data_IF_509779862045
#
_entry.id   IF_509779862045
#
_cell.length_a   1.000
_cell.length_b   1.000
_cell.length_c   1.000
_cell.angle_alpha   90.00
_cell.angle_beta   90.00
_cell.angle_gamma   90.00
#
_symmetry.space_group_name_H-M   'P 1'
#
loop_
_entity.id
_entity.type
_entity.pdbx_description
1 polymer ?
#
# COMPACT_ATOMS: atom_id res chain seq x y z
N UNK A 1 18.14 18.25 15.85
CA UNK A 1 17.12 17.82 17.34
C UNK A 1 16.82 16.52 17.25
N UNK A 2 17.31 15.65 17.72
CA UNK A 2 16.96 13.66 17.88
C UNK A 2 15.42 14.19 17.62
N UNK A 3 14.69 13.73 16.74
CA UNK A 3 12.64 12.76 16.99
C UNK A 3 13.15 11.97 17.56
N UNK A 4 12.93 11.85 18.45
CA UNK A 4 12.49 10.74 19.61
C UNK A 4 11.28 9.69 19.42
N UNK A 5 11.35 9.09 17.99
CA UNK A 5 9.90 8.30 17.85
C UNK A 5 9.87 8.09 19.06
N UNK A 6 8.20 8.60 19.09
CA UNK A 6 7.09 8.37 20.26
C UNK A 6 6.91 6.90 20.52
N UNK A 7 6.22 6.73 21.96
CA UNK A 7 5.74 5.36 22.10
C UNK A 7 4.73 5.29 21.50
N UNK A 8 3.61 6.69 20.84
CA UNK A 8 2.68 6.42 19.72
C UNK A 8 2.81 5.93 18.32
N UNK A 9 3.77 6.02 17.96
CA UNK A 9 3.96 5.68 16.59
C UNK A 9 3.95 4.27 16.20
N UNK A 10 3.46 3.24 17.25
CA UNK A 10 3.55 1.56 17.33
C UNK A 10 2.46 1.47 17.60
N UNK A 11 1.32 2.55 17.88
CA UNK A 11 -0.23 1.79 17.79
C UNK A 11 -0.69 1.54 16.99
N UNK A 12 -0.99 0.02 17.03
CA UNK A 12 -1.73 -0.65 15.44
C UNK A 12 -3.38 -0.64 15.80
N UNK A 13 -4.27 0.27 15.35
CA UNK A 13 -5.75 -0.59 15.22
C UNK A 13 -5.73 -2.04 14.08
N UNK A 14 -6.01 -2.96 14.98
CA UNK A 14 -6.56 -4.17 13.86
C UNK A 14 -7.73 -3.94 13.50
N UNK A 15 -7.95 -4.16 13.11
CA UNK A 15 -9.42 -4.37 12.02
C UNK A 15 -10.16 -4.81 11.19
N UNK A 16 -11.18 -5.84 11.24
CA UNK A 16 -11.79 -6.63 10.53
C UNK A 16 -11.34 -5.87 8.99
N UNK A 17 -10.71 -6.50 7.66
CA UNK A 17 -11.07 -5.99 6.25
C UNK A 17 -12.52 -5.68 5.76
N UNK A 18 -13.52 -6.00 6.39
CA UNK A 18 -15.11 -5.80 6.52
C UNK A 18 -14.97 -4.22 6.88
N UNK A 19 -14.30 -3.71 7.61
CA UNK A 19 -14.83 -2.69 8.44
C UNK A 19 -13.76 -1.33 6.89
N UNK A 20 -12.75 -1.31 6.59
CA UNK A 20 -11.97 -0.91 5.76
C UNK A 20 -12.54 -1.01 4.79
N UNK A 21 -13.40 -2.20 3.98
CA UNK A 21 -13.71 -1.47 2.80
C UNK A 21 -15.08 -0.78 3.39
N UNK A 22 -15.87 -1.30 4.09
CA UNK A 22 -17.06 0.20 4.45
C UNK A 22 -16.58 1.15 4.55
N UNK A 23 -15.36 1.64 4.80
CA UNK A 23 -15.02 3.03 4.58
C UNK A 23 -15.11 3.25 3.28
N UNK A 24 -14.17 2.73 2.88
CA UNK A 24 -13.52 3.16 1.21
C UNK A 24 -15.36 3.03 0.58
N UNK A 25 -16.07 2.03 0.63
CA UNK A 25 -17.47 2.51 -0.40
C UNK A 25 -18.08 3.92 0.12
N UNK A 26 -17.72 4.00 1.39
CA UNK A 26 -18.96 5.09 1.79
C UNK A 26 -17.90 6.17 1.61
N UNK A 27 -16.56 5.96 1.42
CA UNK A 27 -15.94 7.44 0.86
C UNK A 27 -16.43 7.51 -0.39
N UNK A 28 -16.10 6.45 -1.38
CA UNK A 28 -16.43 6.57 -2.86
C UNK A 28 -18.05 6.78 -3.24
N UNK A 29 -18.86 6.55 -2.27
CA UNK A 29 -20.41 6.80 -1.88
C UNK A 29 -21.01 8.68 -1.99
N UNK A 30 -19.65 9.24 -1.42
CA UNK A 30 -19.80 10.38 -0.46
C UNK A 30 -18.67 11.80 -1.43
N UNK A 31 -17.68 11.41 -1.97
CA UNK A 31 -16.85 11.90 -2.73
C UNK A 31 -16.51 11.55 -4.55
N UNK A 32 -16.95 10.63 -4.64
CA UNK A 32 -17.35 9.82 -6.13
C UNK A 32 -15.76 9.75 -6.15
N UNK A 33 -14.86 9.88 -7.22
CA UNK A 33 -13.72 9.43 -8.10
C UNK A 33 -12.69 10.64 -7.14
N UNK A 34 -13.24 11.14 -6.35
CA UNK A 34 -11.92 12.20 -5.52
C UNK A 34 -11.80 10.90 -4.24
N UNK A 35 -12.24 9.99 -3.88
CA UNK A 35 -11.92 8.86 -2.66
C UNK A 35 -10.95 7.93 -3.18
N UNK A 36 -10.78 8.07 -4.71
CA UNK A 36 -9.08 7.01 -4.67
C UNK A 36 -7.99 8.15 -4.60
N UNK A 37 -8.12 9.43 -4.75
CA UNK A 37 -7.16 10.31 -4.19
C UNK A 37 -6.53 10.46 -2.84
N UNK A 38 -7.78 10.54 -2.11
CA UNK A 38 -7.80 10.41 -0.43
C UNK A 38 -7.29 8.79 0.06
N UNK A 39 -7.60 7.82 -0.83
CA UNK A 39 -7.25 6.04 -0.23
C UNK A 39 -5.63 6.02 -0.67
N UNK A 40 -5.24 6.84 -1.98
CA UNK A 40 -3.91 6.90 -2.40
C UNK A 40 -2.85 7.99 -1.22
N UNK A 41 -3.65 8.96 -1.14
CA UNK A 41 -2.10 10.01 -0.11
C UNK A 41 -2.47 9.11 1.34
N UNK A 42 -3.52 9.15 1.77
CA UNK A 42 -2.56 7.83 2.81
C UNK A 42 -2.15 6.40 3.05
N UNK A 43 -2.28 6.11 2.20
CA UNK A 43 -1.12 5.31 1.57
C UNK A 43 -0.36 5.35 1.87
N UNK A 44 0.50 6.54 0.88
CA UNK A 44 1.75 7.16 0.30
C UNK A 44 1.83 7.66 1.86
N UNK A 45 1.83 8.47 2.60
CA UNK A 45 2.01 8.71 3.73
C UNK A 45 2.49 7.75 4.62
N UNK A 46 1.67 6.61 4.64
CA UNK A 46 1.88 5.72 5.37
C UNK A 46 2.94 4.56 4.82
N UNK A 47 3.34 4.71 3.70
CA UNK A 47 4.10 3.92 3.10
C UNK A 47 5.90 4.42 3.61
N UNK A 48 5.84 5.69 3.24
CA UNK A 48 6.68 6.71 3.61
C UNK A 48 7.24 6.37 5.00
N UNK A 49 6.24 6.71 5.95
CA UNK A 49 6.33 6.35 7.38
C UNK A 49 7.15 5.28 7.82
N UNK A 50 6.48 4.10 7.32
CA UNK A 50 7.05 2.72 7.70
C UNK A 50 8.13 2.27 7.07
N UNK A 51 8.50 3.08 5.90
CA UNK A 51 9.90 2.78 5.33
C UNK A 51 10.73 3.31 6.17
N UNK A 52 10.56 4.38 6.83
CA UNK A 52 11.28 5.24 7.16
C UNK A 52 11.80 4.82 8.85
N UNK A 53 10.80 4.50 9.61
CA UNK A 53 10.72 3.68 10.92
C UNK A 53 11.86 2.56 10.31
N UNK A 54 11.61 1.90 9.88
CA UNK A 54 12.76 0.18 9.55
C UNK A 54 13.66 0.48 8.97
N UNK A 55 14.33 1.36 8.21
CA UNK A 55 15.74 2.02 8.13
C UNK A 55 16.46 2.81 9.01
N UNK A 56 15.21 3.56 9.79
CA UNK A 56 16.06 3.92 11.28
C UNK A 56 16.13 2.69 11.88
N UNK A 57 15.90 1.51 12.20
CA UNK A 57 15.98 0.04 12.86
C UNK A 57 17.39 -0.62 12.33
N UNK A 58 17.16 -0.86 11.40
CA UNK A 58 18.25 -0.95 10.44
C UNK A 58 18.21 -0.79 8.68
N UNK A 59 19.60 0.82 8.76
CA UNK A 59 20.08 0.62 7.54
C UNK A 59 19.63 0.13 6.81
N UNK A 60 20.33 -0.86 6.06
CA UNK A 60 20.42 -2.26 5.27
C UNK A 60 18.88 -2.75 4.87
N UNK A 61 17.87 -1.96 5.45
CA UNK A 61 16.97 -3.10 5.22
C UNK A 61 16.37 -2.61 3.42
N UNK A 62 15.69 -3.97 2.82
CA UNK A 62 15.93 -3.61 1.32
C UNK A 62 14.03 -3.89 1.29
N UNK A 63 13.45 -3.77 0.30
CA UNK A 63 11.73 -3.33 0.31
C UNK A 63 11.39 -4.66 0.52
N UNK A 64 12.40 -6.01 0.22
CA UNK A 64 12.12 -7.44 0.35
C UNK A 64 11.72 -8.05 1.55
N UNK A 65 12.92 -7.12 2.88
CA UNK A 65 12.66 -7.53 3.70
C UNK A 65 11.59 -7.16 4.44
N UNK A 66 11.15 -5.51 3.91
CA UNK A 66 9.65 -5.00 4.33
C UNK A 66 8.50 -5.84 4.29
N UNK A 67 8.65 -6.75 2.57
CA UNK A 67 7.74 -7.47 2.25
C UNK A 67 7.33 -8.67 2.93
N UNK A 68 8.80 -9.32 3.37
CA UNK A 68 8.19 -10.44 5.04
C UNK A 68 7.96 -10.31 6.23
N UNK A 69 8.12 -8.48 6.34
CA UNK A 69 7.73 -8.32 7.78
C UNK A 69 5.92 -8.39 7.77
N UNK A 70 5.79 -7.48 6.37
CA UNK A 70 4.63 -7.51 6.04
C UNK A 70 3.15 -8.31 6.03
N UNK A 71 4.10 -9.50 5.33
CA UNK A 71 3.26 -10.94 5.22
C UNK A 71 3.15 -11.27 6.88
N UNK A 72 4.62 -11.25 7.74
CA UNK A 72 4.62 -11.77 9.16
C UNK A 72 3.23 -11.12 10.19
N UNK A 73 3.41 -10.17 9.57
CA UNK A 73 1.95 -9.26 10.16
C UNK A 73 0.64 -9.40 9.64
N UNK A 74 0.80 -10.42 8.92
CA UNK A 74 -0.73 -10.79 7.94
C UNK A 74 -1.44 -9.31 7.47
N UNK A 75 -0.79 -8.58 6.66
CA UNK A 75 -0.99 -7.35 6.95
C UNK A 75 -0.89 -7.66 5.13
N UNK A 76 -0.22 -7.54 4.32
CA UNK A 76 -0.73 -8.11 2.99
C UNK A 76 0.73 -9.03 2.66
N UNK A 77 0.22 -10.25 1.55
CA UNK A 77 1.45 -10.83 0.77
C UNK A 77 1.41 -10.15 -0.66
N UNK A 78 2.89 -9.61 -0.55
CA UNK A 78 3.03 -9.03 -1.85
C UNK A 78 4.47 -9.72 -1.90
N UNK A 79 5.41 -9.22 -3.49
CA UNK A 79 6.27 -9.61 -4.19
C UNK A 79 6.64 -8.16 -5.04
N UNK A 80 8.15 -8.49 -4.93
CA UNK A 80 8.40 -6.68 -5.54
C UNK A 80 9.37 -7.48 -6.68
N UNK A 81 9.51 -7.17 -7.99
CA UNK A 81 10.66 -7.31 -9.37
C UNK A 81 11.00 -6.18 -9.26
N UNK A 82 12.41 -6.53 -9.14
CA UNK A 82 13.13 -5.39 -9.40
C UNK A 82 13.93 -4.74 -10.92
N UNK A 83 13.67 -5.94 -11.65
CA UNK A 83 13.87 -5.66 -13.37
C UNK A 83 12.72 -4.66 -14.09
N UNK A 84 11.34 -4.72 -13.48
CA UNK A 84 10.14 -4.22 -13.95
C UNK A 84 9.81 -3.14 -12.96
N UNK A 85 10.75 -2.75 -11.88
CA UNK A 85 10.25 -2.16 -10.60
C UNK A 85 8.85 -2.56 -10.35
N UNK A 86 7.79 -3.33 -10.15
CA UNK A 86 6.62 -3.43 -10.20
C UNK A 86 6.31 -4.48 -8.56
N UNK A 87 5.20 -4.33 -8.21
CA UNK A 87 4.56 -5.10 -6.80
C UNK A 87 3.55 -5.87 -7.41
N UNK A 88 3.85 -6.70 -7.23
CA UNK A 88 2.53 -8.25 -7.21
C UNK A 88 1.84 -8.40 -5.74
N UNK A 89 0.55 -8.33 -5.73
CA UNK A 89 0.14 -8.35 -4.36
C UNK A 89 -0.86 -9.76 -4.49
N UNK A 90 -0.94 -10.69 -3.94
CA UNK A 90 -1.86 -12.28 -3.69
C UNK A 90 -2.65 -11.95 -2.76
N UNK A 91 -4.04 -12.10 -2.59
CA UNK A 91 -5.14 -11.98 -2.05
C UNK A 91 -5.12 -11.04 -1.31
N UNK A 92 -4.89 -9.75 -2.28
CA UNK A 92 -5.22 -8.12 -1.89
C UNK A 92 -6.63 -7.96 -0.90
N UNK A 93 -6.14 -7.82 0.42
CA UNK A 93 -7.12 -8.27 1.72
C UNK A 93 -8.31 -6.68 0.93
N UNK A 94 -7.73 -5.62 0.70
CA UNK A 94 -8.73 -4.97 -0.20
C UNK A 94 -9.93 -5.43 -1.35
N UNK A 95 -9.55 -5.64 -2.41
CA UNK A 95 -9.76 -6.33 -3.49
C UNK A 95 -10.73 -7.67 -3.06
N UNK A 96 -10.37 -8.35 -1.79
CA UNK A 96 -10.81 -9.48 -1.71
C UNK A 96 -12.39 -9.78 -1.08
N UNK A 97 -12.34 -7.88 -0.55
CA UNK A 97 -13.04 -7.42 0.87
C UNK A 97 -13.95 -6.39 0.08
N UNK A 98 -13.72 -6.15 -1.00
CA UNK A 98 -14.40 -4.97 -1.61
C UNK A 98 -15.47 -5.62 -2.71
N UNK A 99 -14.88 -7.15 -3.23
CA UNK A 99 -15.94 -8.16 -3.95
C UNK A 99 -15.59 -7.98 -5.87
N UNK A 100 -16.41 -8.19 -6.40
CA UNK A 100 -16.21 -8.00 -8.27
C UNK A 100 -16.56 -6.46 -8.24
N UNK A 101 -16.10 -5.72 -9.42
CA UNK A 101 -16.06 -4.44 -9.42
C UNK A 101 -15.31 -4.02 -11.15
N UNK A 102 -15.78 -3.36 -11.72
CA UNK A 102 -15.69 -2.70 -13.24
C UNK A 102 -14.51 -2.82 -13.27
N UNK A 103 -13.33 -1.14 -12.51
CA UNK A 103 -12.36 -0.92 -11.97
C UNK A 103 -12.00 -1.61 -11.14
N UNK A 104 -9.79 -1.06 -10.84
CA UNK A 104 -9.42 -1.76 -9.68
C UNK A 104 -9.57 -0.64 -8.35
N UNK A 105 -9.57 -1.27 -7.67
CA UNK A 105 -9.95 -1.13 -6.32
C UNK A 105 -9.05 -0.60 -5.02
N UNK A 106 -7.46 -1.10 -5.80
CA UNK A 106 -6.54 -0.81 -4.41
C UNK A 106 -5.73 0.07 -4.31
N UNK A 107 -6.80 1.87 -4.06
CA UNK A 107 -5.89 2.51 -4.31
C UNK A 107 -5.38 2.99 -2.78
N UNK A 108 -5.27 2.60 -1.74
CA UNK A 108 -4.50 2.76 -0.92
C UNK A 108 -3.30 1.86 -1.08
N UNK A 109 -3.08 0.77 -1.40
CA UNK A 109 -1.65 -0.23 -1.94
C UNK A 109 -0.92 0.47 -2.90
N UNK A 110 -1.92 1.11 -3.93
CA UNK A 110 -1.07 2.30 -5.11
C UNK A 110 -0.21 3.28 -4.41
N UNK A 111 -0.84 3.92 -3.30
CA UNK A 111 -0.06 4.56 -2.41
C UNK A 111 0.84 4.19 -1.64
N UNK A 112 0.37 3.24 -0.84
CA UNK A 112 1.54 2.73 0.29
C UNK A 112 3.05 2.48 -0.74
N UNK A 113 3.01 1.20 -1.80
CA UNK A 113 3.40 1.27 -2.71
C UNK A 113 4.86 2.19 -3.27
N UNK A 114 4.08 3.61 -3.94
CA UNK A 114 4.61 4.90 -3.75
C UNK A 114 5.65 5.14 -2.84
N UNK A 115 4.72 5.54 -1.76
CA UNK A 115 5.63 5.92 -0.39
C UNK A 115 6.86 4.84 0.16
N UNK A 116 6.55 3.48 -0.01
CA UNK A 116 7.62 2.68 0.31
C UNK A 116 8.91 2.72 -0.60
N UNK A 117 8.41 2.79 -2.19
CA UNK A 117 9.32 2.82 -3.04
C UNK A 117 10.40 4.18 -3.14
N UNK A 118 9.44 5.58 -3.09
CA UNK A 118 10.06 7.12 -3.10
C UNK A 118 10.95 6.66 -2.09
N UNK A 119 10.57 6.20 -0.93
CA UNK A 119 11.47 6.27 0.42
C UNK A 119 12.81 5.67 0.31
N UNK A 120 12.48 4.69 -0.16
CA UNK A 120 13.35 3.31 -0.36
C UNK A 120 15.00 4.16 -1.06
N UNK A 121 14.32 4.32 -2.58
CA UNK A 121 15.02 4.57 -3.68
C UNK A 121 15.23 6.33 -3.38
N UNK A 122 14.89 7.05 -2.65
CA UNK A 122 14.88 8.48 -2.83
C UNK A 122 15.13 9.41 -3.84
N UNK A 123 13.89 8.51 -4.61
CA UNK A 123 13.30 9.43 -5.81
C UNK A 123 12.10 9.44 -6.19
N UNK A 124 11.70 10.47 -6.87
CA UNK A 124 9.64 10.58 -6.93
C UNK A 124 9.00 9.59 -8.11
N UNK A 125 8.68 8.53 -7.32
CA UNK A 125 7.98 7.20 -7.94
C UNK A 125 7.06 7.24 -7.58
N UNK A 126 6.01 7.18 -8.62
CA UNK A 126 4.49 6.86 -8.69
C UNK A 126 4.10 5.44 -9.32
N UNK A 127 3.43 5.10 -8.54
CA UNK A 127 2.64 3.26 -8.74
C UNK A 127 1.05 3.58 -8.96
N UNK A 128 0.71 2.81 -9.64
CA UNK A 128 -0.23 2.76 -9.78
C UNK A 128 -1.17 1.16 -10.46
N UNK A 129 -2.14 1.00 -9.76
CA UNK A 129 -2.64 -0.62 -10.08
C UNK A 129 -3.01 -0.76 -11.40
N UNK A 130 -2.65 -2.11 -12.06
CA UNK A 130 -3.49 -2.34 -13.70
C UNK A 130 -3.40 -3.43 -14.10
N UNK A 131 -3.52 -4.37 -12.58
CA UNK A 131 -4.67 -5.83 -12.53
C UNK A 131 -5.14 -5.85 -11.56
N UNK A 132 -6.35 -6.47 -11.19
CA UNK A 132 -6.54 -6.46 -9.89
C UNK A 132 -7.82 -7.42 -10.05
N UNK A 133 -7.68 -7.83 -8.60
CA UNK A 133 -8.75 -9.34 -7.86
C UNK A 133 -9.86 -8.94 -8.34
N UNK A 134 -10.89 -7.43 -8.20
CA UNK A 134 -11.90 -7.55 -8.68
C UNK A 134 -12.52 -7.42 -9.59
N UNK A 135 -11.34 -7.10 -10.67
CA UNK A 135 -11.67 -7.16 -11.93
C UNK A 135 -11.89 -8.44 -12.63
N UNK A 136 -11.30 -9.57 -11.60
CA UNK A 136 -11.62 -10.63 -12.38
C UNK A 136 -9.99 -11.53 -12.78
N UNK A 137 -8.78 -11.01 -12.25
CA UNK A 137 -7.48 -10.98 -12.44
C UNK A 137 -6.96 -11.86 -11.22
N UNK A 138 -6.11 -12.84 -11.59
CA UNK A 138 -5.59 -13.73 -10.41
C UNK A 138 -5.15 -12.88 -9.36
N UNK A 139 -3.66 -11.80 -9.80
CA UNK A 139 -3.19 -11.25 -8.74
C UNK A 139 -3.63 -9.30 -8.62
N UNK A 140 -3.06 -9.03 -7.50
CA UNK A 140 -3.30 -7.57 -7.99
C UNK A 140 -1.31 -7.21 -8.36
N UNK A 141 -1.65 -5.78 -9.31
CA UNK A 141 -0.11 -5.98 -10.26
C UNK A 141 0.04 -4.27 -9.89
N UNK A 142 1.03 -3.80 -9.81
CA UNK A 142 1.21 -2.20 -9.10
C UNK A 142 2.34 -1.50 -9.94
N UNK A 143 2.33 -1.03 -11.18
CA UNK A 143 3.30 -1.04 -11.89
C UNK A 143 4.02 1.18 -11.60
N UNK A 144 4.90 1.49 -11.67
CA UNK A 144 5.54 2.87 -12.44
C UNK A 144 5.14 3.32 -13.01
N UNK A 145 4.31 4.29 -12.84
CA UNK A 145 3.71 5.76 -14.00
C UNK A 145 4.84 6.56 -13.64
N UNK A 146 5.00 6.71 -15.32
CA UNK A 146 6.23 8.10 -15.54
C UNK A 146 4.79 9.16 -15.94
N UNK A 147 5.39 10.33 -15.13
CA UNK A 147 4.30 11.40 -15.38
C UNK A 147 5.31 11.92 -17.05
#
# INVERSE_FOLDING_TARGET
MKEVLSVEEKRRLVVLNSIFMKIQKTLEASIGESSARVLYTAGEEFGNKYMNILKHENVKTTIEDLLVELEATDFIKAQFNADTMSFQVHNSPIALSYGENEEPVCHFLSGFFTGIAATYYEKDLTYKETHCKSVGDTVCIFELVNE
#
